data_IF_210011836237
#
_entry.id   IF_210011836237
#
_cell.length_a   1.000
_cell.length_b   1.000
_cell.length_c   1.000
_cell.angle_alpha   90.00
_cell.angle_beta   90.00
_cell.angle_gamma   90.00
#
_symmetry.space_group_name_H-M   'P 1'
#
loop_
_entity.id
_entity.type
_entity.pdbx_description
1 polymer ?
#
# COMPACT_ATOMS: atom_id res chain seq x y z
N UNK A 1 -7.01 3.64 3.50
CA UNK A 1 -6.63 4.22 2.40
C UNK A 1 -6.59 4.98 1.58
N UNK A 2 -7.00 6.32 1.77
CA UNK A 2 -7.52 7.13 0.98
C UNK A 2 -6.67 8.19 0.80
N UNK A 3 -6.54 8.46 -1.06
CA UNK A 3 -5.14 9.18 -1.61
C UNK A 3 -5.22 9.43 -2.32
N UNK A 4 -4.90 10.34 -3.17
CA UNK A 4 -4.60 10.23 -4.80
C UNK A 4 -2.72 9.85 -4.90
N UNK A 5 -2.89 9.68 -6.10
CA UNK A 5 -1.38 9.17 -6.44
C UNK A 5 -0.63 10.68 -6.61
N UNK A 6 0.34 10.75 -6.45
CA UNK A 6 1.03 11.86 -6.79
C UNK A 6 1.09 11.76 -7.60
N UNK A 7 1.58 10.90 -8.83
CA UNK A 7 1.64 11.20 -10.15
C UNK A 7 2.14 9.71 -11.02
N UNK A 8 2.65 10.21 -12.05
CA UNK A 8 3.08 8.72 -13.15
C UNK A 8 4.12 9.39 -14.06
N UNK A 9 5.32 8.60 -14.24
CA UNK A 9 6.43 9.39 -15.35
C UNK A 9 6.53 7.98 -15.45
N UNK A 10 7.50 8.42 -17.13
CA UNK A 10 8.11 7.49 -18.05
C UNK A 10 9.34 7.16 -17.47
N UNK A 11 10.05 5.97 -17.64
CA UNK A 11 11.32 5.72 -17.11
C UNK A 11 11.93 5.07 -18.30
N UNK A 12 13.02 5.13 -18.69
CA UNK A 12 13.73 4.28 -20.09
C UNK A 12 14.43 2.85 -19.43
N UNK A 13 13.69 1.67 -20.46
CA UNK A 13 13.82 0.62 -19.79
C UNK A 13 14.58 0.21 -21.02
N UNK A 14 15.39 -1.36 -21.21
CA UNK A 14 16.33 -2.01 -22.41
C UNK A 14 14.73 -2.55 -22.87
N UNK A 15 14.34 -2.51 -24.57
CA UNK A 15 13.86 -3.53 -25.16
C UNK A 15 14.21 -4.85 -25.20
N UNK A 16 13.43 -5.69 -24.70
CA UNK A 16 13.38 -6.63 -24.13
C UNK A 16 15.09 -7.84 -24.89
N UNK A 17 15.60 -8.94 -24.29
CA UNK A 17 15.90 -10.30 -23.96
C UNK A 17 17.31 -10.71 -25.30
N UNK A 18 17.40 -9.40 -26.73
CA UNK A 18 18.38 -10.04 -27.13
C UNK A 18 19.14 -8.71 -27.45
N UNK A 19 20.64 -8.59 -27.56
CA UNK A 19 21.73 -7.62 -27.15
C UNK A 19 21.77 -7.07 -28.55
N UNK A 20 20.84 -6.07 -28.50
CA UNK A 20 20.21 -4.92 -29.29
C UNK A 20 20.23 -3.90 -28.44
N UNK A 21 21.31 -2.82 -28.71
CA UNK A 21 21.15 -1.28 -28.39
C UNK A 21 19.67 -0.35 -28.17
N UNK A 22 18.55 -1.02 -28.35
CA UNK A 22 17.08 -0.62 -28.21
C UNK A 22 16.32 -0.47 -27.20
N UNK A 23 15.65 0.76 -26.89
CA UNK A 23 15.32 1.40 -25.63
C UNK A 23 14.06 1.58 -25.82
N UNK A 24 12.96 1.48 -24.94
CA UNK A 24 11.43 1.63 -24.37
C UNK A 24 11.73 2.48 -23.15
N UNK A 25 10.21 3.25 -23.03
CA UNK A 25 9.64 3.74 -21.77
C UNK A 25 8.37 2.83 -21.29
N UNK A 26 8.72 2.67 -20.02
CA UNK A 26 7.27 2.40 -18.96
C UNK A 26 7.07 3.09 -17.99
N UNK A 27 5.93 2.87 -18.17
CA UNK A 27 5.18 4.07 -16.77
C UNK A 27 5.38 3.56 -15.47
N UNK A 28 5.78 4.29 -14.32
CA UNK A 28 5.87 3.80 -13.47
C UNK A 28 5.51 5.04 -12.51
N UNK A 29 4.58 4.88 -11.31
CA UNK A 29 4.03 5.40 -10.41
C UNK A 29 5.30 6.17 -9.29
N UNK A 30 4.80 7.34 -9.42
CA UNK A 30 5.51 8.22 -8.15
C UNK A 30 5.07 8.89 -7.07
N UNK A 31 5.48 8.53 -5.89
CA UNK A 31 5.20 8.73 -4.64
C UNK A 31 5.66 9.42 -3.71
N UNK A 32 5.39 11.07 -3.20
CA UNK A 32 6.47 11.47 -2.22
C UNK A 32 6.03 11.75 -1.38
N UNK A 33 6.32 11.44 0.00
CA UNK A 33 6.46 11.50 1.59
C UNK A 33 7.30 12.52 1.74
N UNK A 34 6.60 13.86 2.37
CA UNK A 34 7.33 14.27 3.65
C UNK A 34 7.62 14.58 4.57
N UNK A 35 9.01 14.20 5.08
CA UNK A 35 9.33 13.84 6.59
C UNK A 35 9.90 15.06 7.29
N UNK A 36 9.07 14.75 8.38
CA UNK A 36 9.78 15.94 9.24
C UNK A 36 10.07 15.84 10.23
N UNK A 37 9.93 14.26 10.59
CA UNK A 37 11.68 13.54 11.88
C UNK A 37 13.09 13.05 10.77
N UNK A 38 13.17 12.47 9.47
CA UNK A 38 13.95 12.36 8.92
C UNK A 38 13.28 11.17 7.83
N UNK A 39 14.01 10.90 7.11
CA UNK A 39 14.00 9.39 5.86
C UNK A 39 14.26 8.22 6.71
N UNK A 40 13.47 7.51 6.38
CA UNK A 40 13.15 5.99 7.10
C UNK A 40 13.67 4.95 5.82
N UNK A 41 14.75 4.58 6.32
CA UNK A 41 15.58 3.38 4.99
C UNK A 41 15.24 2.00 5.34
N UNK A 42 14.87 1.21 5.32
CA UNK A 42 13.54 0.47 4.47
C UNK A 42 12.54 2.00 4.84
N UNK A 43 11.32 2.49 3.55
CA UNK A 43 10.62 2.91 3.52
C UNK A 43 9.43 2.28 4.85
N UNK A 44 8.56 2.62 5.48
CA UNK A 44 7.41 2.21 6.50
C UNK A 44 6.82 1.29 5.19
N UNK A 45 6.45 0.00 6.17
CA UNK A 45 5.59 -0.76 5.35
C UNK A 45 4.32 -0.52 4.46
N UNK A 46 3.58 0.27 5.07
CA UNK A 46 1.87 1.42 5.27
C UNK A 46 2.00 1.93 3.79
N UNK A 47 3.64 2.76 3.78
CA UNK A 47 3.83 3.43 2.78
C UNK A 47 3.92 2.96 1.31
N UNK A 48 5.17 1.62 1.52
CA UNK A 48 5.29 0.40 0.14
C UNK A 48 3.61 -0.03 0.05
N UNK A 49 2.67 -0.45 0.88
CA UNK A 49 1.61 -1.44 0.50
C UNK A 49 0.24 -0.63 -0.05
N UNK A 50 0.65 1.50 0.21
CA UNK A 50 0.22 2.34 -0.36
C UNK A 50 0.33 2.90 -1.71
N UNK A 51 1.70 2.85 -2.10
CA UNK A 51 2.39 2.22 -3.33
C UNK A 51 2.03 1.28 -4.27
N UNK A 52 2.29 0.06 -3.71
CA UNK A 52 1.62 -1.15 -4.35
C UNK A 52 0.36 -0.91 -4.71
N UNK A 53 -0.57 -0.79 -3.76
CA UNK A 53 -1.98 -0.34 -4.69
C UNK A 53 -1.99 0.43 -5.24
N UNK A 54 -1.09 1.12 -5.93
CA UNK A 54 -0.78 2.95 -6.98
C UNK A 54 -0.87 2.09 -8.31
N UNK A 55 0.28 1.06 -8.07
CA UNK A 55 0.97 0.13 -9.27
C UNK A 55 -0.05 -1.03 -9.84
N UNK A 56 -0.94 -1.44 -8.54
CA UNK A 56 -2.14 -2.31 -9.45
C UNK A 56 -3.43 -1.62 -9.77
N UNK A 57 -3.81 -0.08 -9.35
CA UNK A 57 -4.75 0.37 -10.02
C UNK A 57 -4.41 1.34 -11.29
N UNK A 58 -2.90 1.26 -11.64
CA UNK A 58 -3.04 2.49 -13.04
C UNK A 58 -1.71 1.48 -14.02
N UNK A 59 -1.62 0.04 -13.80
CA UNK A 59 -1.03 -0.85 -14.61
C UNK A 59 -0.11 -0.82 -14.35
N UNK A 60 0.97 -0.06 -13.74
CA UNK A 60 2.03 0.05 -13.58
C UNK A 60 2.97 -1.15 -12.70
N UNK A 61 4.24 -1.48 -13.45
CA UNK A 61 5.00 -3.10 -12.54
C UNK A 61 5.67 -2.12 -11.70
N UNK A 62 6.29 -1.42 -11.42
CA UNK A 62 6.74 -0.13 -10.47
C UNK A 62 6.38 0.95 -10.11
N UNK A 63 7.64 1.43 -8.98
CA UNK A 63 7.29 2.52 -8.93
C UNK A 63 8.47 3.31 -8.06
N UNK A 64 8.55 4.64 -7.78
CA UNK A 64 9.27 5.37 -7.17
C UNK A 64 8.72 5.74 -5.77
N UNK A 65 8.92 5.31 -4.47
CA UNK A 65 8.70 6.04 -3.56
C UNK A 65 9.87 6.94 -2.90
N UNK A 66 9.07 8.53 -3.13
CA UNK A 66 10.56 9.61 -3.06
C UNK A 66 10.17 9.88 -1.32
N UNK A 67 11.08 9.72 -0.89
CA UNK A 67 11.10 10.38 0.91
C UNK A 67 11.48 11.94 0.55
N UNK A 68 10.85 13.16 0.80
CA UNK A 68 11.48 14.66 1.48
C UNK A 68 11.72 14.49 2.67
N UNK A 69 12.75 14.90 3.19
CA UNK A 69 13.17 15.70 4.51
C UNK A 69 13.92 17.19 4.78
N UNK A 70 13.58 18.13 5.23
CA UNK A 70 14.32 19.08 5.07
C UNK A 70 15.04 19.34 6.54
N UNK A 71 16.50 19.63 6.12
CA UNK A 71 17.16 19.61 7.45
C UNK A 71 18.21 20.80 7.07
N UNK A 72 17.80 21.40 8.17
CA UNK A 72 18.66 22.96 8.70
C UNK A 72 18.09 23.69 7.16
N UNK A 73 17.68 23.31 6.91
CA UNK A 73 16.74 24.48 5.61
C UNK A 73 17.04 23.72 4.40
N UNK A 74 17.73 22.96 3.51
CA UNK A 74 18.23 21.95 2.78
C UNK A 74 17.31 20.70 2.72
N UNK A 75 17.17 20.65 1.28
CA UNK A 75 16.30 19.27 1.22
C UNK A 75 17.53 17.98 1.58
N UNK A 76 16.52 16.92 1.30
CA UNK A 76 17.74 15.93 0.83
C UNK A 76 16.03 14.60 0.72
N UNK A 77 16.67 14.75 -0.31
CA UNK A 77 15.73 13.34 -1.01
C UNK A 77 16.26 12.00 -1.15
N UNK A 78 15.62 11.09 -0.86
CA UNK A 78 15.86 9.74 -0.96
C UNK A 78 14.60 8.88 -2.00
N UNK A 79 15.01 8.35 -2.93
CA UNK A 79 13.88 7.64 -3.38
C UNK A 79 14.23 5.93 -3.40
N UNK A 80 12.98 5.14 -3.31
CA UNK A 80 13.28 3.74 -2.95
C UNK A 80 12.32 3.05 -4.08
N UNK A 81 13.28 2.65 -5.09
CA UNK A 81 12.36 1.83 -6.26
C UNK A 81 11.45 0.70 -5.59
N UNK A 82 10.28 0.92 -5.61
CA UNK A 82 9.27 -0.74 -5.74
C UNK A 82 8.77 -1.66 -7.34
N UNK A 83 9.43 -2.49 -6.95
CA UNK A 83 8.76 -3.67 -7.96
C UNK A 83 7.61 -4.42 -7.54
N UNK A 84 6.57 -4.51 -8.94
CA UNK A 84 5.78 -5.21 -7.74
C UNK A 84 6.10 -6.94 -7.78
N UNK A 85 7.07 -7.26 -8.90
CA UNK A 85 7.10 -8.56 -8.88
C UNK A 85 8.76 -8.84 -8.62
N UNK A 86 8.85 -7.61 -7.46
CA UNK A 86 10.62 -7.95 -6.78
C UNK A 86 10.50 -9.04 -5.84
N UNK A 87 11.67 -10.08 -6.39
CA UNK A 87 12.08 -10.95 -5.75
C UNK A 87 11.90 -11.45 -4.28
N UNK A 88 12.10 -10.46 -3.66
CA UNK A 88 12.33 -10.71 -2.46
C UNK A 88 10.60 -10.41 -1.91
N UNK A 89 10.37 -9.06 -2.17
CA UNK A 89 9.23 -9.11 -1.72
C UNK A 89 7.88 -8.86 -2.30
N UNK A 90 7.90 -9.54 -3.26
CA UNK A 90 6.62 -10.32 -4.39
C UNK A 90 5.74 -9.29 -3.87
N UNK A 91 5.47 -8.19 -4.36
CA UNK A 91 4.36 -7.51 -3.90
C UNK A 91 2.97 -7.57 -4.49
N UNK A 92 3.30 -8.57 -5.84
CA UNK A 92 1.54 -8.58 -6.52
C UNK A 92 1.33 -10.52 -5.80
N UNK A 93 1.94 -10.76 -5.48
CA UNK A 93 1.46 -12.19 -5.33
C UNK A 93 1.00 -12.03 -3.62
N UNK A 94 2.01 -11.54 -2.79
CA UNK A 94 1.72 -11.09 -1.58
C UNK A 94 -0.10 -10.54 -1.63
N UNK A 95 -0.09 -9.59 -2.45
CA UNK A 95 -0.81 -8.48 -2.56
C UNK A 95 -2.29 -9.60 -2.92
N UNK A 96 -2.33 -10.86 -4.06
CA UNK A 96 -3.27 -11.24 -4.27
C UNK A 96 -3.53 -12.06 -3.33
N UNK A 97 -2.46 -12.93 -2.37
CA UNK A 97 -2.85 -13.95 -1.69
C UNK A 97 -2.95 -13.45 0.05
N UNK A 98 -2.82 -12.41 0.74
CA UNK A 98 -3.04 -12.03 1.48
C UNK A 98 -3.83 -10.66 1.99
N UNK A 99 -2.90 -9.31 0.98
CA UNK A 99 -3.94 -7.93 1.21
C UNK A 99 -5.43 -8.26 0.69
N UNK A 100 -5.67 -8.30 -0.58
CA UNK A 100 -6.61 -8.69 -1.18
C UNK A 100 -8.46 -9.65 -0.59
N UNK A 101 -7.75 -10.43 -0.26
CA UNK A 101 -8.76 -11.23 0.10
C UNK A 101 -8.92 -10.62 2.03
N UNK A 102 -8.11 -9.69 2.49
CA UNK A 102 -8.45 -9.41 4.01
C UNK A 102 -9.49 -8.01 3.90
N UNK A 103 -8.97 -7.32 2.42
CA UNK A 103 -9.53 -6.03 2.28
C UNK A 103 -11.48 -6.71 1.74
N UNK A 104 -11.30 -7.20 1.32
CA UNK A 104 -12.79 -7.91 0.90
C UNK A 104 -13.89 -8.59 2.28
N UNK A 105 -12.71 -9.20 3.35
CA UNK A 105 -13.28 -9.14 3.93
C UNK A 105 -13.78 -8.08 5.32
N UNK A 106 -12.43 -7.70 5.21
CA UNK A 106 -13.19 -6.32 6.08
C UNK A 106 -14.37 -5.59 5.04
N UNK A 107 -14.75 -5.01 4.24
CA UNK A 107 -15.29 -4.08 3.50
C UNK A 107 -16.81 -4.98 3.47
N UNK A 108 -16.61 -6.47 3.30
CA UNK A 108 -17.86 -7.06 3.74
C UNK A 108 -18.81 -7.11 5.18
N UNK A 109 -17.83 -7.10 6.01
CA UNK A 109 -17.80 -6.93 7.59
C UNK A 109 -18.60 -5.21 7.63
N UNK A 110 -17.55 -4.32 7.05
CA UNK A 110 -18.24 -2.61 7.11
C UNK A 110 -19.92 -2.91 6.70
N UNK A 111 -20.13 -3.31 5.45
CA UNK A 111 -21.51 -3.53 4.61
C UNK A 111 -22.69 -3.95 5.44
N UNK A 112 -22.12 -5.09 6.46
CA UNK A 112 -23.20 -5.72 7.10
C UNK A 112 -23.17 -4.86 8.41
N UNK A 113 -22.64 -4.02 8.63
CA UNK A 113 -22.80 -3.08 10.06
C UNK A 113 -23.64 -2.46 9.58
N UNK A 114 -23.08 -1.23 8.32
CA UNK A 114 -23.85 -0.18 7.21
C UNK A 114 -25.34 -0.95 7.07
N UNK A 115 -25.85 -1.95 7.25
CA UNK A 115 -26.99 -2.51 6.56
C UNK A 115 -28.19 -2.86 8.04
N UNK A 116 -27.00 -3.32 9.41
CA UNK A 116 -28.17 -3.34 10.22
C UNK A 116 -27.85 -2.11 11.04
N UNK A 117 -29.09 -1.53 11.44
CA UNK A 117 -28.79 -0.05 12.45
C UNK A 117 -28.40 -0.58 13.74
N UNK A 118 -29.54 -1.79 14.23
CA UNK A 118 -29.31 -2.62 15.48
C UNK A 118 -27.67 -2.68 15.82
N UNK A 119 -26.78 -3.77 15.00
CA UNK A 119 -25.20 -3.80 15.02
C UNK A 119 -24.43 -2.56 14.65
N UNK A 120 -24.47 -1.62 14.32
CA UNK A 120 -24.21 -0.27 14.27
C UNK A 120 -24.33 0.36 15.65
N UNK A 121 -25.34 0.25 16.15
CA UNK A 121 -25.88 1.00 17.25
C UNK A 121 -25.27 0.40 18.28
N UNK A 122 -25.42 -0.94 18.83
CA UNK A 122 -24.51 -1.54 19.98
C UNK A 122 -23.23 -1.41 19.77
N UNK A 123 -22.62 -0.78 18.19
CA UNK A 123 -21.09 -1.21 18.33
C UNK A 123 -20.25 0.41 18.44
N UNK A 124 -20.97 1.20 18.09
CA UNK A 124 -20.83 2.78 18.47
C UNK A 124 -21.24 3.18 20.01
N UNK A 125 -22.39 2.95 20.53
CA UNK A 125 -22.33 2.71 22.01
C UNK A 125 -21.56 2.11 22.86
N UNK A 126 -20.91 0.90 22.32
CA UNK A 126 -20.02 -0.13 23.44
C UNK A 126 -18.91 0.55 23.63
N UNK A 127 -17.99 -0.11 24.59
CA UNK A 127 -17.03 -0.27 25.34
C UNK A 127 -15.71 0.03 24.05
N UNK A 128 -14.61 0.54 24.29
CA UNK A 128 -13.69 0.01 23.57
C UNK A 128 -12.96 -1.89 23.52
N UNK A 129 -13.32 -2.56 25.19
CA UNK A 129 -13.43 -3.79 24.66
C UNK A 129 -13.99 -4.48 24.07
N UNK A 130 -15.83 -4.01 24.45
CA UNK A 130 -16.32 -4.59 23.85
C UNK A 130 -16.82 -4.13 22.33
N UNK A 131 -16.30 -3.06 21.54
CA UNK A 131 -15.95 -3.44 20.15
C UNK A 131 -14.97 -4.14 19.55
N UNK A 132 -13.84 -4.34 20.17
CA UNK A 132 -13.13 -4.75 19.84
C UNK A 132 -13.34 -6.20 19.89
N UNK A 133 -14.24 -7.18 20.99
CA UNK A 133 -15.10 -8.40 20.85
C UNK A 133 -15.80 -8.34 20.17
N UNK A 134 -16.44 -7.44 19.29
CA UNK A 134 -17.39 -7.36 18.83
C UNK A 134 -16.66 -7.36 17.44
N UNK A 135 -15.56 -6.16 16.71
CA UNK A 135 -14.81 -7.07 15.27
C UNK A 135 -13.52 -8.06 15.37
N UNK A 136 -13.39 -8.78 16.11
CA UNK A 136 -12.71 -9.94 16.40
C UNK A 136 -13.68 -10.78 16.15
N UNK A 137 -15.07 -11.26 16.71
CA UNK A 137 -16.03 -11.58 16.09
C UNK A 137 -16.74 -11.66 14.50
N UNK A 138 -16.47 -10.40 14.65
CA UNK A 138 -17.44 -9.96 12.77
C UNK A 138 -16.55 -9.93 11.83
N UNK A 139 -15.02 -9.78 12.01
CA UNK A 139 -14.05 -9.34 10.88
C UNK A 139 -12.30 -10.41 12.21
N UNK A 140 -12.60 -11.22 11.65
CA UNK A 140 -11.47 -12.40 12.22
C UNK A 140 -9.93 -12.48 11.79
N UNK A 141 -10.31 -11.85 10.58
CA UNK A 141 -8.77 -11.58 9.69
C UNK A 141 -8.36 -9.75 9.98
N UNK A 142 -9.11 -9.72 10.73
CA UNK A 142 -8.36 -8.41 11.40
C UNK A 142 -7.14 -8.16 12.65
N UNK A 143 -7.34 -9.37 12.58
CA UNK A 143 -6.87 -9.89 14.25
C UNK A 143 -5.77 -11.13 13.94
N UNK A 144 -6.12 -11.61 12.75
CA UNK A 144 -4.78 -12.82 12.87
C UNK A 144 -3.79 -12.20 11.63
N UNK A 145 -2.49 -12.02 12.34
CA UNK A 145 -1.09 -12.02 11.70
C UNK A 145 -1.18 -13.80 11.91
N UNK A 146 -1.29 -14.88 10.86
CA UNK A 146 -0.96 -15.95 10.35
C UNK A 146 0.55 -15.64 10.00
N UNK A 147 1.71 -14.94 11.23
CA UNK A 147 3.01 -15.14 10.45
C UNK A 147 3.22 -16.58 10.35
N UNK A 148 3.66 -17.08 9.04
CA UNK A 148 4.19 -18.09 8.66
C UNK A 148 5.55 -16.83 8.18
#
# INVERSE_FOLDING_TARGET
>A
IVGAVDGVTEVVVPAGGGGGDDWTTEQIVVEVKHRVGGLKIPPPFYDQLQTVAYCLMLGCSAADLVQCVRIRGKPRIHVTRLALDDAVARHREMWHAVVLPRLYAFAATVRRFRQCHRSRYAFLCATPARREAILRRECPTLFHFDGS
#
